data_IF_168661155791
#
_entry.id   IF_168661155791
#
_cell.length_a   1.000
_cell.length_b   1.000
_cell.length_c   1.000
_cell.angle_alpha   90.00
_cell.angle_beta   90.00
_cell.angle_gamma   90.00
#
_symmetry.space_group_name_H-M   'P 1'
#
loop_
_entity.id
_entity.type
_entity.pdbx_description
1 polymer ?
#
# COMPACT_ATOMS: atom_id res chain seq x y z
N UNK A 1 19.69 8.51 -16.41
CA UNK A 1 18.91 7.65 -16.41
C UNK A 1 18.47 7.44 -14.44
N UNK A 2 17.81 8.02 -14.42
CA UNK A 2 17.23 7.78 -12.99
C UNK A 2 17.40 6.65 -12.36
N UNK A 3 18.12 6.14 -11.56
CA UNK A 3 17.76 5.00 -11.23
C UNK A 3 16.58 4.38 -9.94
N UNK A 4 15.84 3.56 -9.93
CA UNK A 4 14.58 3.50 -9.42
C UNK A 4 14.87 2.03 -8.81
N UNK A 5 14.90 1.96 -7.86
CA UNK A 5 15.10 0.16 -7.63
C UNK A 5 13.63 0.42 -6.53
N UNK A 6 12.82 -0.83 -6.98
CA UNK A 6 11.80 -1.69 -6.14
C UNK A 6 12.60 -3.14 -5.13
N UNK A 7 12.34 -2.95 -3.45
CA UNK A 7 12.90 -4.12 -3.26
C UNK A 7 11.85 -3.91 -1.84
N UNK A 8 12.31 -5.58 -1.33
CA UNK A 8 11.69 -5.83 0.41
C UNK A 8 11.92 -4.82 1.18
N UNK A 9 11.20 -4.40 1.83
CA UNK A 9 11.14 -3.58 2.79
C UNK A 9 11.98 -4.32 4.42
N UNK A 10 13.16 -4.00 4.67
CA UNK A 10 13.65 -4.80 5.51
C UNK A 10 13.68 -3.88 6.93
N UNK A 11 13.49 -4.69 8.04
CA UNK A 11 13.57 -3.95 9.71
C UNK A 11 14.85 -3.20 9.45
N UNK A 12 15.69 -2.74 8.81
CA UNK A 12 16.64 -1.38 9.07
C UNK A 12 16.11 -0.65 8.08
N UNK A 13 15.18 -1.06 7.54
CA UNK A 13 14.17 0.44 6.53
C UNK A 13 13.68 1.08 7.77
N UNK A 14 13.25 1.03 8.82
CA UNK A 14 12.33 1.29 9.27
C UNK A 14 11.94 2.90 9.60
N UNK A 15 13.30 3.53 10.45
CA UNK A 15 13.41 4.61 10.61
C UNK A 15 13.19 5.57 9.20
N UNK A 16 13.53 5.45 8.31
CA UNK A 16 13.60 5.66 6.96
C UNK A 16 12.06 5.57 6.53
N UNK A 17 10.91 4.49 6.10
CA UNK A 17 9.68 4.22 6.61
C UNK A 17 9.15 4.96 7.44
N UNK A 18 9.18 5.14 8.71
CA UNK A 18 8.50 6.51 9.28
C UNK A 18 8.50 7.50 8.65
N UNK A 19 9.72 8.43 8.60
CA UNK A 19 9.69 9.37 8.26
C UNK A 19 9.01 9.68 6.63
N UNK A 20 8.82 8.61 6.13
CA UNK A 20 8.14 8.76 4.53
C UNK A 20 6.83 8.22 4.84
N UNK A 21 6.23 8.02 5.74
CA UNK A 21 4.85 7.78 6.07
C UNK A 21 4.44 9.18 6.58
N UNK A 22 5.29 10.14 7.35
CA UNK A 22 4.87 11.26 8.19
C UNK A 22 4.74 12.13 6.98
N UNK A 23 5.78 12.21 5.99
CA UNK A 23 5.97 13.04 4.45
C UNK A 23 4.31 12.67 3.82
N UNK A 24 4.08 11.35 3.22
CA UNK A 24 2.86 10.92 2.69
C UNK A 24 1.95 11.61 3.46
N UNK A 25 1.67 11.06 4.48
CA UNK A 25 0.72 11.72 5.29
C UNK A 25 0.26 13.02 5.12
N UNK A 26 1.42 13.95 5.32
CA UNK A 26 0.89 15.31 5.30
C UNK A 26 0.71 15.66 3.70
N UNK A 27 0.85 14.86 3.07
CA UNK A 27 0.78 15.32 1.60
C UNK A 27 -0.81 14.76 1.14
N UNK A 28 -1.33 13.58 1.45
CA UNK A 28 -2.94 13.67 1.14
C UNK A 28 -3.47 12.96 2.46
N UNK A 29 -5.08 13.12 2.23
CA UNK A 29 -6.33 12.29 3.00
C UNK A 29 -6.92 11.40 2.38
N UNK A 30 -6.01 10.87 1.62
CA UNK A 30 -6.14 9.32 0.98
C UNK A 30 -6.07 8.17 2.00
N UNK A 31 -4.81 8.21 3.27
CA UNK A 31 -4.49 7.44 4.07
C UNK A 31 -4.92 7.09 5.52
N UNK A 32 -4.93 6.11 5.91
CA UNK A 32 -5.72 6.12 7.39
C UNK A 32 -5.21 6.85 8.45
N UNK A 33 -3.87 7.61 8.04
CA UNK A 33 -3.07 8.88 8.79
C UNK A 33 -2.98 9.85 8.33
N UNK A 34 -2.62 11.25 8.81
CA UNK A 34 -2.22 12.17 8.31
C UNK A 34 -0.80 12.71 8.57
N UNK A 35 -0.53 14.13 9.01
CA UNK A 35 0.96 14.55 9.31
C UNK A 35 1.69 13.55 10.38
N UNK A 36 1.26 13.24 11.07
CA UNK A 36 1.57 12.92 12.17
C UNK A 36 2.42 11.18 12.20
N UNK A 37 2.11 10.68 10.63
CA UNK A 37 2.47 9.21 10.36
C UNK A 37 1.68 8.41 11.67
N UNK A 38 2.45 7.14 11.69
CA UNK A 38 2.32 5.87 12.53
C UNK A 38 2.37 6.10 13.70
N UNK A 39 1.97 5.71 14.76
CA UNK A 39 2.06 6.48 16.47
C UNK A 39 2.60 4.99 16.43
N UNK A 40 3.96 4.68 16.11
CA UNK A 40 4.97 3.51 16.70
C UNK A 40 6.39 3.84 16.66
N UNK A 41 7.46 3.20 17.52
CA UNK A 41 8.18 3.84 17.42
C UNK A 41 9.00 2.91 16.47
N UNK A 42 10.47 3.58 16.34
CA UNK A 42 11.54 2.80 15.41
C UNK A 42 11.27 1.19 15.89
N UNK A 43 11.55 1.07 16.93
CA UNK A 43 12.12 -0.43 17.27
C UNK A 43 10.59 -1.63 16.77
N UNK A 44 9.16 -0.93 17.06
CA UNK A 44 8.03 -2.10 16.87
C UNK A 44 7.87 -1.63 15.40
N UNK A 45 8.77 -0.96 14.78
CA UNK A 45 7.96 -0.85 13.02
C UNK A 45 8.95 -2.11 12.64
N UNK A 46 10.52 -2.20 13.08
CA UNK A 46 11.87 -3.35 13.15
C UNK A 46 10.91 -4.31 13.12
N UNK A 47 10.09 -4.72 14.38
CA UNK A 47 9.73 -5.93 14.78
C UNK A 47 8.88 -6.36 13.26
N UNK A 48 7.92 -5.12 13.27
CA UNK A 48 6.66 -5.31 11.78
C UNK A 48 7.36 -6.18 11.02
N UNK A 49 8.59 -5.22 10.66
CA UNK A 49 8.87 -5.87 9.06
C UNK A 49 9.62 -7.12 9.31
N UNK A 50 9.99 -7.23 10.47
CA UNK A 50 10.38 -8.77 10.49
C UNK A 50 9.78 -10.03 10.37
N UNK A 51 8.71 -9.61 10.94
CA UNK A 51 7.55 -10.47 10.54
C UNK A 51 6.96 -10.76 9.38
N UNK A 52 6.59 -9.50 8.88
CA UNK A 52 6.44 -9.46 7.74
C UNK A 52 7.19 -10.12 6.32
N UNK A 53 8.70 -9.84 6.71
CA UNK A 53 9.66 -10.85 6.00
C UNK A 53 9.48 -12.11 5.81
N UNK A 54 9.12 -12.57 7.07
CA UNK A 54 9.33 -14.19 7.47
C UNK A 54 7.70 -14.78 7.42
N UNK A 55 6.71 -14.43 7.23
CA UNK A 55 5.52 -14.83 6.58
C UNK A 55 5.03 -15.12 5.46
N UNK A 56 4.26 -15.98 5.23
CA UNK A 56 4.49 -16.55 3.55
C UNK A 56 3.58 -16.17 2.92
N UNK A 57 2.50 -15.02 3.27
CA UNK A 57 1.62 -14.40 2.08
C UNK A 57 1.48 -13.18 2.83
N UNK A 58 2.58 -12.04 3.25
CA UNK A 58 2.63 -11.06 3.09
C UNK A 58 3.73 -10.84 3.11
N UNK A 59 4.17 -9.42 2.49
CA UNK A 59 4.83 -8.84 1.76
C UNK A 59 4.78 -7.28 1.64
N UNK A 60 6.10 -6.26 2.09
CA UNK A 60 6.45 -5.04 2.10
C UNK A 60 7.33 -4.46 1.06
N UNK A 61 7.21 -3.91 0.45
CA UNK A 61 8.09 -3.24 -0.60
C UNK A 61 8.30 -1.64 -0.70
N UNK A 62 9.26 -1.19 -0.97
CA UNK A 62 9.41 0.25 -1.17
C UNK A 62 10.10 0.36 -2.29
N UNK A 63 10.11 1.73 -2.77
CA UNK A 63 10.59 2.12 -3.94
C UNK A 63 11.75 3.33 -3.54
N UNK A 64 12.78 3.17 -4.05
CA UNK A 64 13.88 3.98 -3.98
C UNK A 64 14.52 4.67 -5.23
N UNK A 65 14.94 6.21 -4.72
CA UNK A 65 15.42 6.59 -5.95
C UNK A 65 16.26 7.87 -5.28
N UNK A 66 17.53 7.92 -5.61
CA UNK A 66 18.54 8.55 -5.61
C UNK A 66 18.73 8.27 -3.43
N UNK A 67 18.78 7.34 -2.99
CA UNK A 67 18.55 6.58 -1.97
C UNK A 67 17.23 7.44 -0.95
N UNK A 68 16.70 7.97 -1.38
CA UNK A 68 15.14 8.95 -1.12
C UNK A 68 14.01 7.25 -1.20
N UNK A 69 13.46 7.21 -0.43
CA UNK A 69 12.19 6.18 -0.18
C UNK A 69 11.42 7.35 -0.71
N UNK A 70 10.67 6.63 -1.81
CA UNK A 70 9.84 7.45 -2.89
C UNK A 70 8.11 6.98 -2.48
N UNK A 71 7.80 5.67 -2.21
CA UNK A 71 7.02 5.06 -2.59
C UNK A 71 7.02 3.69 -1.46
N UNK A 72 6.12 3.44 -1.31
CA UNK A 72 5.57 2.14 -0.27
C UNK A 72 4.68 1.12 -1.13
N UNK A 73 4.06 -0.25 -0.41
CA UNK A 73 3.48 -0.74 -0.81
C UNK A 73 3.36 -2.38 -0.27
N UNK A 74 2.48 -2.78 0.01
CA UNK A 74 1.98 -4.01 1.21
C UNK A 74 1.35 -4.99 0.70
N UNK A 75 1.35 -6.45 0.72
CA UNK A 75 0.34 -7.37 1.15
C UNK A 75 0.20 -7.70 2.40
N UNK A 76 -1.02 -7.76 2.77
CA UNK A 76 -1.43 -8.71 3.88
C UNK A 76 -2.13 -9.24 3.80
N UNK A 77 -1.56 -10.67 4.38
CA UNK A 77 -2.74 -12.39 4.20
C UNK A 77 -3.67 -12.00 5.67
N UNK A 78 -4.48 -12.39 5.10
CA UNK A 78 -6.06 -12.55 5.87
C UNK A 78 -5.65 -14.62 6.13
N UNK A 79 -6.08 -13.97 7.63
CA UNK A 79 -6.03 -15.35 8.52
C UNK A 79 -7.37 -16.54 8.35
N UNK A 80 -6.73 -17.76 8.53
CA UNK A 80 -7.50 -18.92 8.82
C UNK A 80 -8.44 -19.20 7.05
N UNK A 81 -9.52 -19.27 7.18
CA UNK A 81 -10.33 -19.28 5.87
C UNK A 81 -10.22 -18.56 5.00
N UNK A 82 -9.83 -17.48 5.04
CA UNK A 82 -9.63 -16.11 4.35
C UNK A 82 -8.43 -16.10 4.26
N UNK A 83 -7.20 -17.27 4.34
CA UNK A 83 -5.90 -17.34 4.07
C UNK A 83 -5.48 -16.74 2.50
N UNK A 84 -6.45 -17.12 1.49
CA UNK A 84 -6.36 -17.14 0.07
C UNK A 84 -6.38 -15.40 -0.02
N UNK A 85 -6.87 -14.95 0.21
CA UNK A 85 -6.89 -13.39 0.49
C UNK A 85 -5.75 -12.56 1.12
N UNK A 86 -5.09 -11.18 0.33
CA UNK A 86 -4.40 -10.46 1.10
C UNK A 86 -4.82 -9.20 0.90
N UNK A 87 -4.55 -8.03 1.93
CA UNK A 87 -5.18 -7.00 1.50
C UNK A 87 -4.16 -5.79 1.00
N UNK A 88 -4.33 -4.74 -0.30
CA UNK A 88 -3.42 -4.35 -0.49
C UNK A 88 -3.35 -2.73 -0.04
N UNK A 89 -1.74 -2.37 0.12
CA UNK A 89 -2.06 -1.02 0.27
C UNK A 89 -0.70 -0.22 -0.58
N UNK A 90 -0.78 0.89 -0.96
CA UNK A 90 -0.12 1.60 -1.60
C UNK A 90 -0.14 3.53 -1.52
N UNK A 91 1.05 3.64 -1.44
CA UNK A 91 1.26 5.02 -1.74
C UNK A 91 2.58 5.83 -1.82
N UNK A 92 2.94 6.87 -2.97
CA UNK A 92 3.14 7.68 -3.64
C UNK A 92 3.67 8.95 -3.18
N UNK A 93 4.69 8.84 -2.72
CA UNK A 93 4.98 10.82 -2.65
C UNK A 93 4.56 11.90 -3.80
N UNK A 94 4.09 12.90 -3.43
CA UNK A 94 3.60 13.64 -4.45
C UNK A 94 3.94 13.92 -5.91
N UNK A 95 5.39 14.52 -5.23
CA UNK A 95 6.78 14.32 -6.15
C UNK A 95 6.91 13.58 -7.51
N UNK A 96 6.27 12.67 -6.99
CA UNK A 96 6.32 11.57 -7.92
C UNK A 96 5.10 10.89 -8.45
N UNK A 97 4.27 11.25 -8.11
CA UNK A 97 2.99 11.21 -8.92
C UNK A 97 2.84 11.59 -10.68
N UNK A 98 1.87 10.35 -11.37
CA UNK A 98 1.95 10.45 -12.59
C UNK A 98 3.09 10.23 -13.65
N UNK A 99 4.07 9.41 -12.85
CA UNK A 99 5.37 8.73 -13.55
C UNK A 99 5.65 7.43 -13.55
N UNK A 100 4.27 6.64 -13.08
CA UNK A 100 4.15 5.30 -13.34
C UNK A 100 4.97 4.36 -12.21
N UNK A 101 5.19 4.94 -10.98
CA UNK A 101 5.54 4.62 -9.88
C UNK A 101 4.71 3.73 -9.36
N UNK A 102 3.12 3.96 -8.84
CA UNK A 102 2.65 3.27 -8.36
C UNK A 102 2.27 1.71 -9.53
N UNK A 103 2.23 2.27 -10.28
CA UNK A 103 1.95 0.74 -11.40
C UNK A 103 3.28 -0.42 -11.46
N UNK A 104 4.29 0.79 -11.57
CA UNK A 104 5.46 -0.38 -11.10
C UNK A 104 5.13 -1.15 -10.17
N UNK A 105 4.79 -0.82 -8.78
CA UNK A 105 5.23 -1.14 -7.57
C UNK A 105 3.69 -2.13 -7.58
N UNK A 106 2.60 -2.07 -8.23
CA UNK A 106 1.11 -2.91 -8.31
C UNK A 106 2.18 -4.17 -9.19
N UNK A 107 2.47 -3.47 -10.19
CA UNK A 107 3.05 -4.88 -10.93
C UNK A 107 3.95 -6.12 -9.59
N UNK A 108 4.74 -5.58 -9.40
CA UNK A 108 6.26 -6.09 -8.22
C UNK A 108 4.86 -6.79 -6.99
N UNK A 109 3.98 -6.04 -6.98
CA UNK A 109 3.13 -6.77 -5.80
C UNK A 109 1.82 -7.91 -6.16
N UNK A 110 1.53 -7.76 -7.36
CA UNK A 110 0.58 -8.93 -8.14
C UNK A 110 1.37 -9.87 -8.25
N UNK A 111 2.84 -10.13 -8.95
CA UNK A 111 4.40 -11.20 -8.83
C UNK A 111 3.88 -11.38 -7.83
N UNK A 112 4.21 -10.88 -6.83
CA UNK A 112 4.70 -11.94 -5.30
C UNK A 112 3.06 -12.68 -5.20
N UNK A 113 1.94 -11.79 -5.23
CA UNK A 113 0.79 -12.35 -5.04
C UNK A 113 0.61 -14.08 -5.82
N UNK A 114 0.87 -14.16 -6.76
CA UNK A 114 0.97 -15.05 -8.03
C UNK A 114 1.80 -16.50 -7.03
N UNK A 115 3.31 -15.78 -7.02
CA UNK A 115 3.99 -16.56 -6.29
C UNK A 115 3.70 -17.08 -4.96
N UNK A 116 3.13 -16.59 -4.06
CA UNK A 116 2.36 -16.81 -2.39
C UNK A 116 1.13 -17.77 -2.63
N UNK A 117 0.85 -17.86 -4.10
CA UNK A 117 -0.64 -18.75 -3.67
C UNK A 117 -1.73 -17.79 -2.96
N UNK A 118 -1.17 -16.65 -3.40
CA UNK A 118 -2.48 -15.28 -2.81
C UNK A 118 -3.70 -15.55 -4.42
N UNK A 119 -5.17 -15.73 -3.82
CA UNK A 119 -5.83 -16.32 -5.10
C UNK A 119 -6.69 -14.75 -5.40
N UNK A 120 -6.90 -13.64 -4.42
CA UNK A 120 -7.51 -13.00 -4.57
C UNK A 120 -6.44 -11.52 -3.59
N UNK A 121 -6.71 -10.43 -4.26
CA UNK A 121 -6.06 -9.30 -3.76
C UNK A 121 -7.53 -8.17 -3.34
N UNK A 122 -7.27 -7.80 -2.08
CA UNK A 122 -8.59 -6.41 -1.97
C UNK A 122 -8.01 -5.36 -1.55
N UNK A 123 -8.58 -4.61 -1.84
CA UNK A 123 -8.27 -3.13 -1.39
C UNK A 123 -9.55 -1.93 -1.48
N UNK A 124 -9.11 -1.18 -0.09
CA UNK A 124 -10.02 -0.10 -0.04
C UNK A 124 -9.48 1.40 -0.66
N UNK A 125 -10.21 2.06 -1.16
CA UNK A 125 -9.84 3.28 -1.82
C UNK A 125 -11.06 4.52 -1.47
N UNK A 126 -10.60 5.67 -1.74
CA UNK A 126 -11.63 6.62 -1.34
C UNK A 126 -12.59 6.79 -2.35
N UNK A 127 -13.44 6.91 -2.95
CA UNK A 127 -14.56 6.85 -3.72
C UNK A 127 -14.67 8.05 -4.82
N UNK A 128 -13.39 9.02 -4.32
CA UNK A 128 -13.48 10.24 -4.91
C UNK A 128 -11.78 10.55 -5.64
N UNK A 129 -11.25 9.30 -5.35
CA UNK A 129 -9.84 8.99 -5.90
C UNK A 129 -9.52 8.50 -6.83
N UNK A 130 -9.83 9.25 -7.56
CA UNK A 130 -10.53 8.65 -9.49
C UNK A 130 -8.80 8.12 -9.84
N UNK A 131 -7.51 8.99 -9.58
CA UNK A 131 -6.62 8.10 -10.29
C UNK A 131 -6.21 7.20 -9.54
N UNK A 132 -6.60 6.43 -8.51
CA UNK A 132 -6.01 5.28 -7.78
C UNK A 132 -7.16 4.19 -8.35
N UNK A 133 -7.95 4.44 -8.54
CA UNK A 133 -9.62 3.47 -9.05
C UNK A 133 -9.01 3.50 -10.58
N UNK A 134 -8.78 4.12 -11.33
CA UNK A 134 -8.19 4.02 -12.74
C UNK A 134 -6.90 2.99 -13.04
N UNK A 135 -6.17 3.55 -12.26
CA UNK A 135 -5.00 2.45 -11.98
C UNK A 135 -5.26 1.17 -11.34
N UNK A 136 -5.66 1.15 -10.58
CA UNK A 136 -6.40 -0.52 -10.42
C UNK A 136 -7.36 -1.04 -11.40
N UNK A 137 -8.10 -0.48 -11.94
CA UNK A 137 -9.12 -0.96 -12.56
C UNK A 137 -8.24 -1.15 -13.99
N UNK A 138 -7.14 -0.43 -14.05
CA UNK A 138 -6.39 -0.75 -15.80
C UNK A 138 -5.20 -2.14 -15.15
N UNK A 139 -5.48 -2.80 -13.83
CA UNK A 139 -4.78 -4.02 -13.57
C UNK A 139 -6.22 -5.02 -13.30
N UNK A 140 -7.24 -5.47 -13.40
CA UNK A 140 -8.49 -5.61 -13.48
C UNK A 140 -8.81 -5.63 -12.10
N UNK A 141 -8.51 -5.21 -11.16
CA UNK A 141 -9.27 -4.64 -10.22
C UNK A 141 -10.69 -4.45 -10.37
N UNK A 142 -11.65 -5.10 -9.76
CA UNK A 142 -13.27 -4.86 -9.77
C UNK A 142 -14.13 -4.62 -8.73
N UNK A 143 -14.87 -3.10 -8.78
CA UNK A 143 -15.85 -2.33 -7.82
C UNK A 143 -16.69 -3.51 -7.07
N UNK A 144 -16.53 -3.84 -5.92
CA UNK A 144 -17.47 -4.67 -5.45
C UNK A 144 -17.58 -4.48 -4.03
N UNK A 145 -17.55 -3.37 -3.45
CA UNK A 145 -18.73 -3.08 -2.81
C UNK A 145 -18.14 -1.40 -2.09
N UNK A 146 -18.71 -0.93 -1.04
CA UNK A 146 -18.70 0.89 -0.84
C UNK A 146 -19.02 0.73 0.56
N UNK A 147 -17.90 1.05 1.19
CA UNK A 147 -17.74 1.56 2.90
C UNK A 147 -18.47 3.04 2.88
N UNK A 148 -19.96 3.39 3.83
CA UNK A 148 -20.22 4.52 3.95
C UNK A 148 -19.63 5.47 4.98
N UNK A 149 -19.13 6.58 4.66
CA UNK A 149 -18.73 7.14 5.72
C UNK A 149 -17.47 7.00 6.37
N UNK A 150 -16.30 6.17 5.71
CA UNK A 150 -15.55 5.24 6.37
C UNK A 150 -14.17 6.18 7.02
N UNK A 151 -14.41 7.51 6.89
CA UNK A 151 -13.05 8.45 7.04
C UNK A 151 -14.09 9.33 6.95
N UNK A 152 -13.86 10.30 8.65
CA UNK A 152 -13.90 11.93 8.77
C UNK A 152 -12.92 12.19 8.98
N UNK A 153 -12.87 13.63 8.31
CA UNK A 153 -11.97 14.34 8.21
C UNK A 153 -12.38 15.86 8.04
N UNK A 154 -12.10 16.95 9.43
CA UNK A 154 -12.81 17.98 8.97
C UNK A 154 -13.97 17.97 9.56
N UNK A 155 -14.64 17.47 10.19
CA UNK A 155 -16.01 17.59 10.43
C UNK A 155 -17.25 16.47 8.80
N UNK A 156 -16.06 16.25 7.92
CA UNK A 156 -16.95 16.14 6.27
C UNK A 156 -16.33 14.34 6.61
N UNK A 157 -17.78 13.68 6.09
CA UNK A 157 -17.81 11.73 6.01
C UNK A 157 -17.11 11.88 4.38
N UNK A 158 -16.08 10.79 4.02
CA UNK A 158 -16.13 10.53 2.76
C UNK A 158 -15.71 8.88 2.73
N UNK A 159 -16.90 7.89 1.82
CA UNK A 159 -17.15 6.78 1.16
C UNK A 159 -15.82 6.52 0.75
N UNK A 160 -15.87 4.94 1.29
CA UNK A 160 -14.57 4.12 0.39
C UNK A 160 -15.40 3.11 -0.83
N UNK A 161 -14.66 2.65 -1.59
CA UNK A 161 -14.98 1.49 -2.50
C UNK A 161 -13.89 0.48 -2.04
N UNK A 162 -14.65 -0.44 -2.35
CA UNK A 162 -13.78 -1.67 -1.81
C UNK A 162 -13.41 -2.50 -3.66
N UNK A 163 -12.36 -2.67 -3.92
CA UNK A 163 -12.20 -3.23 -5.05
C UNK A 163 -11.03 -4.52 -4.51
N UNK A 164 -11.32 -5.60 -5.84
CA UNK A 164 -10.73 -6.83 -6.01
C UNK A 164 -10.54 -7.15 -6.89
N UNK A 165 -9.13 -7.80 -7.13
CA UNK A 165 -8.45 -8.88 -8.30
C UNK A 165 -8.64 -10.22 -8.26
N UNK A 166 -9.32 -10.76 -8.97
CA UNK A 166 -8.91 -12.37 -8.74
C UNK A 166 -8.23 -12.80 -9.30
N UNK A 167 -7.02 -13.38 -9.05
CA UNK A 167 -6.03 -14.21 -9.51
C UNK A 167 -6.28 -15.69 -9.93
N UNK A 168 -7.76 -16.25 -9.56
CA UNK A 168 -7.74 -17.78 -9.78
C UNK A 168 -8.20 -17.75 -11.39
#
# INVERSE_FOLDING_TARGET
MELIEIRETMPEDAEQLLAYLKKVGAETDNLTFGKEGLPVTVEQEQAYLAQVHEAQRSVHYSVWKEGELIADGSLSGLPRRMSHYAELGLSVIKAQWNQGIGGRLLSELIAYARQASIEIIRLEVRSDNESAIHLYEKYGFKRVGMIPAYFKIENRYVDFLIMCLDLR
#
